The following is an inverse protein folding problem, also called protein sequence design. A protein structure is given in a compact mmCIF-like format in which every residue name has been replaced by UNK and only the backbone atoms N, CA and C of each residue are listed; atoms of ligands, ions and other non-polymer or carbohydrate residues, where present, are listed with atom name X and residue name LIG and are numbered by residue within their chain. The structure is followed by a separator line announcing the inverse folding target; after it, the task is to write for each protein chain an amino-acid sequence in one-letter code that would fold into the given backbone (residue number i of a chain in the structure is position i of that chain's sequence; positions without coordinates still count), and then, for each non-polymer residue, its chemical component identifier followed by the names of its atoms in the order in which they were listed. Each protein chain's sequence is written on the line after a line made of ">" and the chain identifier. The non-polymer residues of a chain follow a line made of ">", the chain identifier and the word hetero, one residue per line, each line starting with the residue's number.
data_IF_690165764471
#
_entry.id   IF_690165764471
#
_cell.length_a   1.000
_cell.length_b   1.000
_cell.length_c   1.000
_cell.angle_alpha   90.00
_cell.angle_beta   90.00
_cell.angle_gamma   90.00
#
_symmetry.space_group_name_H-M   'P 1'
#
loop_
_entity.id
_entity.type
_entity.pdbx_description
1 polymer ?
#
# COMPACT_ATOMS: atom_id res chain seq x y z
N UNK A 1 18.70 -10.72 69.98
CA UNK A 1 18.07 -9.62 68.85
C UNK A 1 18.63 -10.09 67.54
N UNK A 2 17.84 -9.92 67.03
CA UNK A 2 18.38 -10.42 65.30
C UNK A 2 17.10 -9.92 64.63
N UNK A 3 17.20 -9.01 64.11
CA UNK A 3 16.80 -7.89 63.04
C UNK A 3 16.93 -8.87 61.66
N UNK A 4 15.26 -9.48 61.11
CA UNK A 4 14.78 -10.06 59.85
C UNK A 4 15.17 -8.81 58.60
N UNK A 5 15.81 -9.43 57.75
CA UNK A 5 16.04 -8.11 56.79
C UNK A 5 14.70 -8.01 55.99
N UNK A 6 13.99 -6.74 55.76
CA UNK A 6 12.74 -6.52 55.25
C UNK A 6 12.88 -6.48 53.26
N UNK A 7 12.23 -7.35 53.40
CA UNK A 7 11.76 -7.96 51.40
C UNK A 7 11.53 -6.52 50.90
N UNK A 8 12.88 -6.21 50.02
CA UNK A 8 12.43 -5.09 49.48
C UNK A 8 11.64 -5.35 48.34
N UNK A 9 10.37 -5.32 48.41
CA UNK A 9 9.65 -5.65 46.72
C UNK A 9 10.25 -4.49 45.90
N UNK A 10 10.72 -4.99 44.61
CA UNK A 10 10.83 -4.19 43.47
C UNK A 10 9.80 -4.10 42.47
N UNK A 11 9.00 -3.42 42.52
CA UNK A 11 7.48 -3.10 41.71
C UNK A 11 8.24 -2.86 40.16
N UNK A 12 8.57 -4.32 40.22
CA UNK A 12 9.28 -4.03 38.10
C UNK A 12 7.53 -3.54 37.16
N UNK A 13 7.84 -2.83 36.72
CA UNK A 13 6.94 -2.73 35.75
C UNK A 13 7.13 -3.62 35.05
N UNK A 14 5.91 -4.95 34.67
CA UNK A 14 5.90 -5.57 33.72
C UNK A 14 6.14 -5.56 32.40
N UNK A 15 6.30 -6.37 31.37
CA UNK A 15 6.63 -6.07 30.23
C UNK A 15 5.37 -5.54 29.50
N UNK A 16 5.15 -4.36 28.81
CA UNK A 16 4.07 -3.57 28.44
C UNK A 16 4.02 -4.08 27.54
N UNK A 17 3.01 -5.02 27.41
CA UNK A 17 2.36 -5.84 25.91
C UNK A 17 2.29 -4.15 24.90
N UNK A 18 3.21 -4.35 23.81
CA UNK A 18 3.07 -3.33 22.96
C UNK A 18 1.52 -3.19 22.67
N UNK A 19 0.91 -2.00 23.50
CA UNK A 19 -0.22 -1.13 23.12
C UNK A 19 -0.69 -1.20 21.44
N UNK A 20 -0.95 -1.97 20.83
CA UNK A 20 -1.83 -1.67 19.79
C UNK A 20 -2.37 -0.54 19.22
N UNK A 21 -1.64 0.48 19.25
CA UNK A 21 -1.83 2.27 19.59
C UNK A 21 -3.10 2.75 18.35
N UNK A 22 -4.08 3.21 18.58
CA UNK A 22 -4.88 3.06 18.26
C UNK A 22 -4.26 4.78 16.99
N UNK A 23 -4.51 4.47 15.59
CA UNK A 23 -4.23 5.20 14.30
C UNK A 23 -4.82 6.40 14.73
N UNK A 24 -6.15 6.38 15.32
CA UNK A 24 -6.80 7.95 15.39
C UNK A 24 -6.41 8.81 16.21
N UNK A 25 -5.84 8.08 17.41
CA UNK A 25 -5.06 8.55 18.37
C UNK A 25 -4.11 9.34 17.61
N UNK A 26 -3.02 8.60 17.40
CA UNK A 26 -1.74 9.16 17.16
C UNK A 26 -1.94 9.74 16.19
N UNK A 27 -2.77 10.36 15.19
CA UNK A 27 -2.95 11.24 13.81
C UNK A 27 -3.36 11.93 14.81
N UNK A 28 -3.94 12.36 15.72
CA UNK A 28 -4.28 13.99 16.79
C UNK A 28 -3.19 14.19 17.53
N UNK A 29 -2.56 13.42 18.21
CA UNK A 29 -1.23 13.38 18.72
C UNK A 29 -0.53 14.27 17.79
N UNK A 30 -0.13 13.93 16.81
CA UNK A 30 0.69 14.48 15.40
C UNK A 30 0.04 15.70 14.94
N UNK A 31 -0.97 16.21 15.43
CA UNK A 31 -1.71 17.29 14.96
C UNK A 31 -1.64 17.44 13.52
N UNK A 32 -1.86 16.51 12.58
CA UNK A 32 -2.27 16.23 11.70
C UNK A 32 -3.41 16.60 10.75
N UNK A 33 -3.62 16.89 9.69
CA UNK A 33 -4.84 17.25 9.32
C UNK A 33 -5.73 16.47 9.07
N UNK A 34 -6.58 16.62 9.55
CA UNK A 34 -8.15 15.54 9.22
C UNK A 34 -8.52 15.39 7.84
N UNK A 35 -9.04 14.30 7.38
CA UNK A 35 -9.86 14.22 6.30
C UNK A 35 -11.09 14.68 6.33
N UNK A 36 -11.72 15.53 5.99
CA UNK A 36 -13.50 15.91 5.30
C UNK A 36 -14.21 14.51 5.40
N UNK A 37 -15.04 14.72 5.94
CA UNK A 37 -16.44 13.73 5.78
C UNK A 37 -16.79 13.46 4.24
N UNK A 38 -16.58 14.04 3.52
CA UNK A 38 -16.92 14.03 2.22
C UNK A 38 -15.94 13.59 1.31
N UNK A 39 -14.56 13.46 1.17
CA UNK A 39 -13.48 13.34 0.84
C UNK A 39 -13.41 11.95 0.83
N UNK A 40 -13.91 10.87 1.95
CA UNK A 40 -13.45 9.24 1.89
C UNK A 40 -15.05 8.57 1.86
N UNK A 41 -14.76 7.59 0.82
CA UNK A 41 -16.60 6.48 0.89
C UNK A 41 -16.53 5.80 1.91
N UNK A 42 -15.36 5.49 2.52
CA UNK A 42 -15.69 4.60 3.97
C UNK A 42 -14.15 4.52 4.77
N UNK A 43 -14.90 4.15 6.22
CA UNK A 43 -13.31 4.27 6.96
C UNK A 43 -12.01 3.43 6.50
N UNK A 44 -12.15 2.59 5.79
CA UNK A 44 -10.91 1.86 5.59
C UNK A 44 -9.74 3.08 4.97
N UNK A 45 -10.44 3.54 3.92
CA UNK A 45 -9.97 4.57 2.91
C UNK A 45 -9.29 5.66 4.10
N UNK A 46 -10.69 6.14 4.99
CA UNK A 46 -10.30 7.52 5.94
C UNK A 46 -8.89 7.09 6.67
N UNK A 47 -8.99 5.46 7.28
CA UNK A 47 -7.57 4.82 8.07
C UNK A 47 -6.16 4.83 7.46
N UNK A 48 -6.59 4.79 5.80
CA UNK A 48 -5.69 4.43 4.91
C UNK A 48 -4.85 6.21 4.60
N UNK A 49 -5.78 6.95 4.24
CA UNK A 49 -4.96 8.47 4.23
C UNK A 49 -4.48 8.64 5.73
N UNK A 50 -4.85 8.85 6.54
CA UNK A 50 -4.35 8.70 8.04
C UNK A 50 -2.81 8.02 8.06
N UNK A 51 -2.66 6.68 7.92
CA UNK A 51 -1.72 6.05 7.97
C UNK A 51 -0.71 6.37 7.42
N UNK A 52 -0.84 6.57 5.68
CA UNK A 52 -0.24 7.31 4.63
C UNK A 52 0.98 8.22 5.49
N UNK A 53 -0.35 9.47 5.58
CA UNK A 53 -0.06 11.04 6.47
C UNK A 53 1.30 10.90 7.66
N UNK A 54 0.53 9.70 8.60
CA UNK A 54 1.26 9.33 9.70
C UNK A 54 3.08 8.88 9.39
N UNK A 55 2.78 8.05 8.52
CA UNK A 55 4.53 7.37 7.94
C UNK A 55 5.04 8.13 7.63
N UNK A 56 4.64 9.82 6.84
CA UNK A 56 5.19 10.85 5.88
C UNK A 56 5.41 11.43 7.37
N UNK A 57 4.52 12.15 7.88
CA UNK A 57 5.27 12.67 9.29
C UNK A 57 6.52 11.69 10.68
N UNK A 58 6.36 10.90 11.30
CA UNK A 58 7.55 10.18 11.50
C UNK A 58 7.49 8.77 10.89
N UNK A 59 8.25 8.86 9.91
CA UNK A 59 8.56 7.12 9.01
C UNK A 59 9.46 6.17 9.74
N UNK A 60 10.05 6.20 11.18
CA UNK A 60 10.67 5.29 12.18
C UNK A 60 9.65 4.96 12.90
N UNK A 61 8.31 5.20 13.09
CA UNK A 61 7.55 5.09 13.89
C UNK A 61 6.62 3.53 13.10
N UNK A 62 7.19 3.48 11.70
CA UNK A 62 6.59 2.60 10.40
C UNK A 62 7.39 0.86 11.07
N UNK A 63 8.77 1.14 11.72
CA UNK A 63 9.43 0.21 11.41
C UNK A 63 9.37 -0.99 12.41
N UNK A 64 8.26 -0.76 13.23
CA UNK A 64 7.66 -1.99 14.40
C UNK A 64 6.26 -2.87 13.71
N UNK A 65 5.26 -1.88 12.85
CA UNK A 65 4.79 -2.51 12.24
C UNK A 65 5.29 -3.23 10.63
N UNK A 66 6.06 -2.83 10.14
CA UNK A 66 7.06 -3.34 9.17
C UNK A 66 7.38 -4.82 9.34
N UNK A 67 8.30 -5.19 10.56
CA UNK A 67 8.38 -6.33 11.71
C UNK A 67 7.63 -6.94 11.34
N UNK A 68 6.02 -6.58 12.03
CA UNK A 68 5.18 -7.47 12.14
C UNK A 68 5.11 -8.03 11.09
N UNK A 69 4.33 -7.19 9.91
CA UNK A 69 3.97 -7.49 8.62
C UNK A 69 4.64 -8.59 7.80
N UNK A 70 6.05 -8.63 7.75
CA UNK A 70 7.14 -9.22 7.61
C UNK A 70 7.27 -10.40 7.58
N UNK A 71 6.92 -10.55 9.17
CA UNK A 71 7.03 -11.73 9.85
C UNK A 71 5.56 -12.42 9.81
N UNK A 72 4.18 -11.94 9.36
CA UNK A 72 3.11 -12.42 9.60
C UNK A 72 2.82 -13.21 7.82
N UNK A 73 2.87 -12.06 7.10
CA UNK A 73 2.39 -12.03 5.68
C UNK A 73 3.23 -12.70 5.14
N UNK A 74 2.30 -14.14 4.08
CA UNK A 74 3.00 -14.95 2.90
C UNK A 74 3.56 -13.83 2.36
N UNK A 75 2.67 -12.93 1.81
CA UNK A 75 3.61 -11.91 0.47
C UNK A 75 4.56 -11.52 0.96
N UNK A 76 5.28 -11.18 1.91
CA UNK A 76 6.38 -10.54 2.08
C UNK A 76 7.53 -11.40 3.33
N UNK A 77 7.11 -12.57 3.99
CA UNK A 77 7.97 -13.30 4.04
C UNK A 77 9.29 -13.97 3.68
N UNK A 78 9.36 -13.80 2.28
CA UNK A 78 10.29 -13.90 1.29
C UNK A 78 11.68 -13.01 1.56
N UNK A 79 11.08 -11.64 1.61
CA UNK A 79 11.79 -10.49 1.16
C UNK A 79 13.21 -10.68 2.28
N UNK A 80 14.32 -10.99 1.45
CA UNK A 80 15.44 -10.47 1.88
C UNK A 80 15.97 -9.26 3.08
N UNK A 81 15.53 -8.41 2.18
CA UNK A 81 16.35 -6.99 2.47
C UNK A 81 15.31 -6.05 3.42
N UNK A 82 14.56 -6.97 4.11
CA UNK A 82 13.85 -5.69 4.94
C UNK A 82 14.64 -4.99 5.99
N UNK A 83 16.01 -5.17 6.21
CA UNK A 83 16.84 -4.11 6.98
C UNK A 83 17.36 -3.25 6.52
N UNK A 84 17.65 -3.03 5.23
CA UNK A 84 17.75 -1.91 4.01
C UNK A 84 16.29 -0.99 4.10
N UNK A 85 15.06 -1.76 4.06
CA UNK A 85 13.86 -0.81 4.75
C UNK A 85 13.97 -0.05 5.70
N UNK A 86 14.09 -1.11 6.88
CA UNK A 86 14.37 -0.54 8.56
C UNK A 86 15.25 0.67 8.58
N UNK A 87 16.65 0.36 7.57
CA UNK A 87 17.45 1.31 7.82
C UNK A 87 17.15 2.73 6.89
N UNK A 88 16.44 2.31 5.93
CA UNK A 88 16.01 3.95 5.12
C UNK A 88 14.83 4.44 6.07
N UNK A 89 13.90 4.20 6.54
CA UNK A 89 12.82 4.36 7.32
C UNK A 89 13.31 5.06 8.40
N UNK A 90 14.37 4.87 9.07
CA UNK A 90 15.39 5.37 10.33
C UNK A 90 16.06 6.79 9.94
N UNK A 91 16.56 6.79 9.17
CA UNK A 91 17.28 7.71 7.89
C UNK A 91 16.16 9.25 7.43
N UNK A 92 14.90 8.29 7.32
CA UNK A 92 14.25 9.98 6.72
C UNK A 92 13.62 10.46 7.46
N UNK A 93 13.48 11.53 6.91
CA UNK A 93 12.93 12.71 7.38
C UNK A 93 11.49 12.95 7.24
N UNK A 94 10.79 13.90 8.10
CA UNK A 94 9.61 13.73 8.02
C UNK A 94 9.00 14.46 6.69
N UNK A 95 8.37 13.80 5.85
CA UNK A 95 7.42 14.28 4.52
C UNK A 95 6.51 15.16 4.52
N UNK A 96 6.25 15.92 3.80
CA UNK A 96 5.05 16.90 3.85
C UNK A 96 3.68 15.66 3.52
N UNK A 97 2.62 16.22 4.20
CA UNK A 97 1.23 15.79 3.97
C UNK A 97 0.81 15.62 2.92
N UNK A 98 0.34 14.23 2.33
CA UNK A 98 -0.58 14.14 1.41
C UNK A 98 -1.60 15.31 1.10
N UNK A 99 -2.13 15.20 0.43
CA UNK A 99 -4.10 15.59 0.00
C UNK A 99 -4.52 15.07 -0.09
N UNK A 100 -5.83 14.96 0.14
CA UNK A 100 -6.55 14.41 -1.21
C UNK A 100 -7.06 14.97 -2.80
N UNK A 101 -6.53 13.88 -3.62
CA UNK A 101 -6.97 14.26 -5.25
C UNK A 101 -8.37 13.46 -5.48
N UNK A 102 -9.40 14.81 -5.79
CA UNK A 102 -10.85 14.12 -5.90
C UNK A 102 -11.15 13.18 -7.39
N UNK A 103 -10.37 13.62 -8.10
CA UNK A 103 -10.05 12.61 -9.63
C UNK A 103 -9.08 11.65 -9.20
N UNK A 104 -8.46 11.81 -8.62
CA UNK A 104 -6.99 10.72 -8.31
C UNK A 104 -8.22 9.27 -7.47
N UNK A 105 -8.84 9.66 -6.36
CA UNK A 105 -9.46 8.93 -5.64
C UNK A 105 -10.69 7.97 -6.25
N UNK A 106 -11.54 9.09 -7.16
CA UNK A 106 -12.53 9.14 -7.93
C UNK A 106 -11.80 7.91 -9.27
N UNK A 107 -11.06 8.01 -9.91
CA UNK A 107 -10.37 7.16 -10.78
C UNK A 107 -10.12 5.78 -9.88
N UNK A 108 -9.79 5.06 -8.69
CA UNK A 108 -9.48 5.03 -8.07
C UNK A 108 -10.48 3.71 -7.99
N UNK A 109 -11.95 4.59 -7.35
CA UNK A 109 -12.96 4.28 -6.59
C UNK A 109 -14.02 3.79 -8.10
N UNK A 110 -13.72 3.68 -9.95
CA UNK A 110 -14.34 3.77 -10.59
C UNK A 110 -13.65 2.06 -11.41
N UNK A 111 -12.44 2.57 -10.97
CA UNK A 111 -11.85 1.00 -11.38
C UNK A 111 -11.92 -0.78 -10.38
N UNK A 112 -11.86 -0.26 -9.18
CA UNK A 112 -12.26 -1.02 -8.03
C UNK A 112 -13.32 -1.51 -8.14
N UNK A 113 -14.93 -0.53 -8.52
CA UNK A 113 -15.95 -0.88 -9.25
C UNK A 113 -15.60 -2.40 -10.39
N UNK A 114 -15.31 -1.52 -11.12
CA UNK A 114 -15.11 -2.56 -12.64
C UNK A 114 -14.47 -3.73 -11.94
N UNK A 115 -13.56 -3.57 -11.47
CA UNK A 115 -12.86 -4.84 -10.81
C UNK A 115 -14.08 -6.08 -9.91
N UNK A 116 -14.59 -5.26 -9.27
CA UNK A 116 -15.48 -6.12 -8.38
C UNK A 116 -16.81 -6.33 -9.55
N UNK A 117 -16.98 -5.68 -10.76
CA UNK A 117 -18.56 -6.36 -11.43
C UNK A 117 -17.64 -6.96 -12.32
N UNK A 118 -16.27 -7.47 -12.75
CA UNK A 118 -15.98 -8.51 -13.43
C UNK A 118 -15.90 -9.56 -12.88
N UNK A 119 -15.75 -9.60 -11.49
CA UNK A 119 -15.77 -11.02 -10.62
C UNK A 119 -14.69 -12.16 -11.08
N UNK A 120 -13.38 -11.62 -11.61
CA UNK A 120 -12.32 -12.66 -11.95
C UNK A 120 -11.78 -12.85 -10.68
N UNK A 121 -11.41 -14.41 -11.16
CA UNK A 121 -10.66 -14.87 -10.07
C UNK A 121 -9.14 -14.42 -9.63
N UNK A 122 -8.62 -13.99 -10.79
CA UNK A 122 -7.54 -13.14 -10.57
C UNK A 122 -7.64 -11.88 -11.01
N UNK A 123 -7.67 -10.26 -10.08
CA UNK A 123 -8.01 -8.96 -11.13
C UNK A 123 -7.19 -8.93 -11.82
N UNK A 124 -7.90 -8.01 -12.85
CA UNK A 124 -6.29 -6.93 -13.47
C UNK A 124 -5.60 -6.29 -12.87
N UNK A 125 -4.40 -5.85 -13.22
CA UNK A 125 -3.12 -5.15 -11.86
C UNK A 125 -3.39 -3.24 -13.19
N UNK A 126 -3.63 -2.85 -12.32
CA UNK A 126 -3.40 -1.39 -12.84
C UNK A 126 -4.99 -0.83 -13.13
N UNK A 127 -5.21 0.12 -14.10
CA UNK A 127 -5.86 0.92 -14.54
C UNK A 127 -6.48 1.87 -14.26
N UNK A 128 -5.63 2.35 -12.90
CA UNK A 128 -6.10 3.63 -11.77
C UNK A 128 -5.49 4.87 -12.90
N UNK A 129 -4.09 5.17 -13.58
CA UNK A 129 -4.09 5.69 -14.27
C UNK A 129 -4.88 5.91 -15.57
N UNK A 130 -5.62 5.05 -16.46
CA UNK A 130 -6.37 5.23 -17.58
C UNK A 130 -7.35 5.68 -17.43
N UNK A 131 -8.17 5.05 -16.17
CA UNK A 131 -8.96 6.07 -15.46
C UNK A 131 -9.20 7.64 -14.74
N UNK A 132 -7.92 7.78 -14.56
CA UNK A 132 -7.38 9.32 -14.52
C UNK A 132 -7.54 10.20 -15.43
N UNK A 133 -6.59 9.72 -16.51
CA UNK A 133 -6.42 10.16 -17.73
C UNK A 133 -7.85 10.71 -18.48
N UNK A 134 -8.76 9.58 -18.31
CA UNK A 134 -10.11 9.49 -18.66
C UNK A 134 -10.99 10.84 -18.01
N UNK A 135 -10.84 10.90 -17.04
CA UNK A 135 -11.56 11.52 -15.93
C UNK A 135 -10.50 13.26 -16.29
N UNK A 136 -9.62 13.58 -16.38
CA UNK A 136 -8.74 14.52 -16.65
C UNK A 136 -9.39 15.51 -17.94
N UNK A 137 -9.12 14.22 -18.63
CA UNK A 137 -9.87 15.26 -20.53
C UNK A 137 -7.97 15.07 -21.32
N UNK A 138 -7.81 15.24 -22.58
CA UNK A 138 -7.00 15.11 -23.08
C UNK A 138 -5.44 16.01 -23.17
N UNK A 139 -6.30 17.11 -22.52
CA UNK A 139 -5.73 18.45 -22.00
C UNK A 139 -4.05 18.42 -21.24
N UNK A 140 -4.49 17.56 -20.05
CA UNK A 140 -3.59 17.06 -19.27
C UNK A 140 -2.49 15.94 -19.19
N UNK A 141 -0.97 15.91 -19.51
CA UNK A 141 -0.25 14.77 -19.33
C UNK A 141 -0.07 15.27 -17.64
N UNK A 142 -0.69 13.66 -16.21
CA UNK A 142 -0.29 13.64 -15.59
C UNK A 142 1.30 12.78 -15.14
N UNK A 143 2.30 13.02 -14.19
CA UNK A 143 3.05 12.26 -13.83
C UNK A 143 2.01 11.41 -12.56
N UNK A 144 1.93 10.15 -12.93
CA UNK A 144 1.20 9.58 -12.20
C UNK A 144 1.36 7.88 -11.76
N UNK A 145 1.87 7.53 -10.86
CA UNK A 145 2.22 6.24 -10.22
C UNK A 145 1.12 5.24 -9.96
N UNK A 146 0.90 4.64 -10.00
CA UNK A 146 -0.24 3.09 -9.69
C UNK A 146 0.54 2.27 -9.06
N UNK A 147 -0.73 1.54 -8.01
CA UNK A 147 -0.07 0.68 -7.15
C UNK A 147 -1.59 -0.73 -7.23
N UNK A 148 -1.08 -2.03 -7.36
CA UNK A 148 -2.50 -2.49 -7.31
C UNK A 148 -2.12 -3.46 -6.37
N UNK A 149 -2.37 -3.99 -5.31
CA UNK A 149 -2.59 -4.84 -4.06
C UNK A 149 -3.66 -5.85 -4.43
N UNK A 150 -3.54 -7.11 -4.81
CA UNK A 150 -4.61 -8.23 -4.72
C UNK A 150 -4.34 -8.96 -3.22
N UNK A 151 -5.33 -9.42 -2.93
CA UNK A 151 -5.54 -10.43 -1.20
C UNK A 151 -4.76 -10.07 -0.55
N UNK A 152 -5.07 -8.99 -0.05
CA UNK A 152 -4.56 -8.50 1.34
C UNK A 152 -6.10 -8.92 2.08
N UNK A 153 -5.57 -9.32 3.50
CA UNK A 153 -6.34 -9.92 3.92
C UNK A 153 -7.02 -9.25 5.29
N UNK A 154 -6.01 -8.02 5.82
CA UNK A 154 -5.76 -7.40 7.56
C UNK A 154 -7.38 -6.34 6.78
N UNK A 155 -7.89 -5.61 8.48
CA UNK A 155 -8.41 -4.82 8.23
C UNK A 155 -8.02 -3.60 8.82
N UNK A 156 -6.58 -4.03 9.04
CA UNK A 156 -5.60 -2.61 9.61
C UNK A 156 -4.72 -2.14 8.41
N UNK A 157 -5.45 -0.72 8.26
CA UNK A 157 -4.71 0.20 7.18
C UNK A 157 -2.79 0.47 7.41
N UNK A 158 -2.59 0.51 8.78
CA UNK A 158 -1.06 0.25 8.73
C UNK A 158 -0.31 -0.85 8.17
N UNK A 159 -0.84 -2.02 8.15
CA UNK A 159 -0.51 -3.20 7.66
C UNK A 159 -0.38 -3.17 6.21
N UNK A 160 -1.52 -2.52 5.64
CA UNK A 160 -1.54 -2.01 4.22
C UNK A 160 -0.39 -1.67 3.32
N UNK A 161 -0.21 -0.46 4.38
CA UNK A 161 1.06 0.55 3.72
C UNK A 161 2.47 0.05 4.15
N UNK A 162 2.32 -0.61 5.08
CA UNK A 162 3.72 -2.10 5.90
C UNK A 162 4.00 -2.53 4.73
N UNK A 163 2.76 -3.32 4.42
CA UNK A 163 3.18 -4.10 2.89
C UNK A 163 3.58 -3.74 1.84
N UNK A 164 2.77 -2.45 1.28
CA UNK A 164 3.22 -2.05 0.12
C UNK A 164 4.55 -1.45 0.26
N UNK A 165 5.28 -0.80 1.37
CA UNK A 165 6.56 -0.11 1.67
C UNK A 165 7.69 -1.58 1.08
N UNK A 166 7.17 -2.78 1.96
CA UNK A 166 8.09 -4.29 1.93
C UNK A 166 8.34 -4.51 0.66
N UNK A 167 6.95 -4.44 -0.51
CA UNK A 167 7.29 -5.35 -2.03
C UNK A 167 7.50 -3.92 -2.39
N UNK A 168 7.41 -2.62 -2.53
CA UNK A 168 8.03 -1.71 -3.35
C UNK A 168 9.35 -1.51 -3.07
N UNK A 169 9.94 -1.61 -2.03
CA UNK A 169 11.35 -1.35 -1.89
C UNK A 169 11.90 -2.37 -2.58
N UNK A 170 11.83 -3.39 -2.37
CA UNK A 170 12.21 -4.45 -3.11
C UNK A 170 11.97 -4.94 -4.80
N UNK A 171 11.76 -3.82 -5.18
CA UNK A 171 11.70 -4.34 -6.35
C UNK A 171 10.64 -5.14 -6.47
N UNK A 172 10.07 -5.60 -5.49
CA UNK A 172 8.69 -6.60 -5.41
C UNK A 172 7.79 -5.82 -6.26
N UNK A 173 8.04 -6.06 -7.54
CA UNK A 173 6.51 -6.14 -8.71
C UNK A 173 6.10 -7.37 -8.29
N UNK A 174 4.83 -6.94 -7.55
CA UNK A 174 3.74 -7.72 -8.02
C UNK A 174 3.19 -6.94 -9.06
N UNK A 175 3.87 -6.04 -9.60
CA UNK A 175 3.49 -5.14 -11.01
C UNK A 175 5.11 -6.07 -12.01
N UNK A 176 4.40 -7.15 -11.96
CA UNK A 176 5.22 -8.06 -12.84
C UNK A 176 4.89 -8.42 -14.45
N UNK A 177 5.37 -7.51 -15.00
CA UNK A 177 4.98 -7.39 -16.52
C UNK A 177 3.41 -7.52 -17.15
N UNK A 178 2.93 -6.29 -18.16
CA UNK A 178 1.96 -6.25 -18.96
C UNK A 178 1.89 -7.62 -19.70
N UNK A 179 0.87 -8.28 -19.66
CA UNK A 179 0.78 -9.20 -20.46
C UNK A 179 0.80 -8.99 -21.70
N UNK A 180 2.07 -9.74 -22.46
CA UNK A 180 2.29 -9.55 -23.94
C UNK A 180 1.33 -10.21 -24.21
N UNK A 181 0.16 -9.01 -25.31
CA UNK A 181 -0.60 -9.35 -26.19
C UNK A 181 -0.36 -10.69 -26.91
N UNK A 182 -0.37 -11.42 -27.08
CA UNK A 182 -0.29 -12.88 -28.33
C UNK A 182 -0.45 -11.84 -29.29
N UNK A 183 0.76 -11.75 -30.37
CA UNK A 183 0.73 -11.20 -31.79
C UNK A 183 -0.23 -11.82 -32.41
N UNK A 184 -1.24 -11.47 -33.14
CA UNK A 184 -1.83 -11.67 -33.96
C UNK A 184 -0.94 -12.14 -35.23
N UNK A 185 -1.00 -13.58 -35.07
CA UNK A 185 -0.29 -14.13 -36.42
C UNK A 185 -1.21 -14.09 -37.24
N UNK A 186 -0.89 -12.43 -38.13
CA UNK A 186 -1.83 -12.68 -39.42
C UNK A 186 -1.02 -13.58 -40.38
N UNK A 187 -2.23 -14.22 -41.07
CA UNK A 187 -2.44 -15.12 -41.77
C UNK A 187 -2.44 -14.75 -43.13
N UNK A 188 -1.16 -14.77 -43.71
CA UNK A 188 -1.16 -14.21 -44.83
C UNK A 188 -1.15 -15.39 -45.87
N UNK A 189 -2.79 -15.79 -46.31
CA UNK A 189 -3.17 -16.38 -47.05
C UNK A 189 -2.72 -16.17 -49.11
N UNK A 190 -1.69 -16.40 -49.51
CA UNK A 190 -1.21 -17.28 -50.59
C UNK A 190 -1.77 -16.38 -51.71
N UNK A 191 -0.23 -16.28 -52.68
CA UNK A 191 -0.04 -15.95 -53.86
C UNK A 191 -0.96 -16.63 -54.80
N UNK A 192 -1.50 -15.78 -55.94
CA UNK A 192 -0.88 -16.40 -57.38
C UNK A 192 0.19 -17.31 -57.35
N UNK A 193 -0.70 -17.53 -58.30
CA UNK A 193 -0.16 -19.03 -59.49
C UNK A 193 -1.33 -19.97 -60.47
N UNK A 194 -1.34 -19.46 -61.33
CA UNK A 194 -1.77 -20.83 -62.52
C UNK A 194 -2.35 -19.88 -63.48
N UNK A 195 -1.91 -18.73 -64.29
CA UNK A 195 -1.44 -19.14 -66.13
C UNK A 195 -1.03 -19.95 -66.38
N UNK A 196 -1.28 -20.71 -67.51
CA UNK A 196 -0.23 -21.38 -68.63
C UNK A 196 -0.62 -23.00 -68.56
N UNK A 197 -1.32 -23.19 -69.40
CA UNK A 197 -1.63 -24.02 -70.75
C UNK A 197 -2.80 -24.07 -71.25
#
# INVERSE_FOLDING_TARGET
>A
FTFKDPKIIIMGCGPSKQQEFDLATQYQQANLTQPWGNETQNDFEKKLFMAINLLRYDPKRYVPIVKKVHKESELTKQIKNTQNLIDALNKTEGLTQVKFDEFANQAVRENNKAQVEAAEETPAIGGNIEAYNRILGTDKTADCEEFTMCKFDSDQAQNFVAMQLLLDFNGGKLAAKPVETPVEETEKKDAEAAEVA
#
